data_IF_147456222797
#
_entry.id   IF_147456222797
#
_cell.length_a   1.000
_cell.length_b   1.000
_cell.length_c   1.000
_cell.angle_alpha   90.00
_cell.angle_beta   90.00
_cell.angle_gamma   90.00
#
_symmetry.space_group_name_H-M   'P 1'
#
loop_
_entity.id
_entity.type
_entity.pdbx_description
1 polymer ?
#
# COMPACT_ATOMS: atom_id res chain seq x y z
N UNK A 1 -21.09 -9.91 9.11
CA UNK A 1 -20.44 -8.39 9.38
C UNK A 1 -19.17 -8.41 9.62
N UNK A 2 -18.70 -7.42 8.58
CA UNK A 2 -17.82 -7.79 7.76
C UNK A 2 -17.15 -6.21 7.81
N UNK A 3 -16.65 -5.55 8.79
CA UNK A 3 -16.22 -4.41 9.59
C UNK A 3 -15.23 -4.14 10.41
N UNK A 4 -14.07 -4.99 9.87
CA UNK A 4 -12.78 -4.32 11.00
C UNK A 4 -11.98 -3.84 10.17
N UNK A 5 -11.48 -2.46 10.55
CA UNK A 5 -10.06 -2.20 10.87
C UNK A 5 -9.08 -1.93 9.62
N UNK A 6 -9.62 -0.92 8.67
CA UNK A 6 -8.37 0.03 8.05
C UNK A 6 -8.50 1.28 8.10
N UNK A 7 -8.03 1.67 9.59
CA UNK A 7 -7.57 2.72 9.57
C UNK A 7 -6.45 2.74 9.44
N UNK A 8 -5.82 3.74 9.06
CA UNK A 8 -4.27 4.19 9.23
C UNK A 8 -4.19 4.49 10.47
N UNK A 9 -2.93 4.04 10.69
CA UNK A 9 -2.10 4.16 11.99
C UNK A 9 -2.49 5.27 12.60
N UNK A 10 -2.52 6.04 13.76
CA UNK A 10 -3.05 7.60 14.28
C UNK A 10 -1.26 7.87 14.45
N UNK A 11 -0.49 6.95 14.55
CA UNK A 11 1.25 7.32 14.50
C UNK A 11 1.83 7.25 13.26
N UNK A 12 2.06 8.20 12.32
CA UNK A 12 2.48 8.09 11.15
C UNK A 12 4.45 7.42 11.32
N UNK A 13 4.23 6.13 11.64
CA UNK A 13 5.65 5.72 11.62
C UNK A 13 6.13 5.07 10.55
N UNK A 14 7.26 5.18 9.85
CA UNK A 14 8.10 4.02 9.05
C UNK A 14 7.90 2.56 9.55
N UNK A 15 7.92 1.83 8.61
CA UNK A 15 7.20 0.16 8.53
C UNK A 15 7.78 -0.31 7.56
N UNK A 16 8.08 -1.49 7.50
CA UNK A 16 8.56 -2.75 6.82
C UNK A 16 7.50 -3.44 6.78
N UNK A 17 7.16 -3.63 5.20
CA UNK A 17 5.93 -4.48 4.64
C UNK A 17 6.45 -5.62 4.22
N UNK A 18 6.17 -7.00 3.48
CA UNK A 18 6.50 -8.02 3.20
C UNK A 18 5.58 -8.58 2.80
N UNK A 19 5.13 -8.46 0.92
CA UNK A 19 4.12 -8.75 -0.29
C UNK A 19 4.78 -9.89 -0.82
N UNK A 20 4.17 -11.23 -0.91
CA UNK A 20 4.71 -11.85 -1.91
C UNK A 20 3.71 -11.63 -2.68
N UNK A 21 4.28 -11.61 -4.23
CA UNK A 21 3.56 -11.29 -5.58
C UNK A 21 2.71 -12.63 -6.20
N UNK A 22 1.43 -12.21 -6.17
CA UNK A 22 0.57 -13.51 -7.00
C UNK A 22 0.56 -13.77 -8.60
N UNK A 23 0.84 -14.64 -8.88
CA UNK A 23 0.82 -15.35 -10.64
C UNK A 23 -0.13 -14.38 -11.36
N UNK A 24 -1.50 -13.68 -10.93
CA UNK A 24 -1.81 -13.01 -11.59
C UNK A 24 -2.64 -11.68 -10.50
N UNK A 25 -2.55 -10.89 -11.14
CA UNK A 25 -2.41 -9.54 -10.19
C UNK A 25 -1.15 -9.28 -9.91
N UNK A 26 -0.45 -9.40 -9.66
CA UNK A 26 0.87 -9.29 -9.32
C UNK A 26 1.08 -8.40 -7.60
N UNK A 27 1.10 -7.56 -7.12
CA UNK A 27 1.52 -6.86 -5.70
C UNK A 27 -0.32 -6.48 -5.64
N UNK A 28 -0.86 -6.25 -6.20
CA UNK A 28 -2.42 -5.15 -5.76
C UNK A 28 -2.12 -3.89 -5.54
N UNK A 29 -1.33 -2.98 -5.89
CA UNK A 29 -1.48 -2.20 -5.91
C UNK A 29 -1.10 -1.05 -6.92
N UNK A 30 -1.15 0.21 -7.21
CA UNK A 30 -0.35 1.38 -8.18
C UNK A 30 0.00 2.24 -6.84
N UNK A 31 0.88 2.58 -7.84
CA UNK A 31 2.27 3.76 -7.57
C UNK A 31 2.18 5.30 -8.26
N UNK A 32 1.61 6.36 -7.45
CA UNK A 32 2.29 7.73 -8.49
C UNK A 32 3.45 8.30 -7.31
N UNK A 33 3.59 9.83 -8.39
CA UNK A 33 4.51 10.16 -7.81
C UNK A 33 6.41 9.55 -8.31
N UNK A 34 7.63 10.01 -7.91
CA UNK A 34 8.29 9.77 -8.28
C UNK A 34 9.82 11.19 -8.34
N UNK A 35 11.06 10.82 -8.70
CA UNK A 35 11.87 11.37 -8.37
C UNK A 35 11.75 12.62 -10.15
N UNK A 36 11.76 12.36 -10.81
CA UNK A 36 11.22 12.74 -12.18
C UNK A 36 10.71 13.84 -11.82
N UNK A 37 9.74 13.90 -11.34
CA UNK A 37 8.25 15.24 -11.08
C UNK A 37 8.56 15.85 -9.76
N UNK A 38 10.22 15.16 -8.79
CA UNK A 38 10.25 15.95 -7.43
C UNK A 38 8.83 15.87 -6.70
N UNK A 39 8.27 14.19 -6.74
CA UNK A 39 6.94 14.27 -5.88
C UNK A 39 7.32 12.73 -5.08
N UNK A 40 6.60 12.69 -4.22
CA UNK A 40 6.96 11.38 -2.98
C UNK A 40 6.57 10.30 -3.84
N UNK A 41 7.32 8.73 -3.69
CA UNK A 41 6.64 7.81 -4.37
C UNK A 41 5.40 7.16 -3.57
N UNK A 42 4.16 7.08 -3.75
CA UNK A 42 2.88 7.22 -2.92
C UNK A 42 1.96 6.32 -3.26
N UNK A 43 1.58 5.01 -2.62
CA UNK A 43 0.28 4.27 -2.77
C UNK A 43 -0.67 4.80 -3.27
N UNK A 44 -1.22 4.92 -4.52
CA UNK A 44 -2.45 5.59 -5.10
C UNK A 44 -3.52 5.05 -4.95
N UNK A 45 -3.69 3.48 -5.01
CA UNK A 45 -4.92 2.64 -4.72
C UNK A 45 -4.17 1.37 -4.89
N UNK A 46 -5.02 0.17 -3.79
CA UNK A 46 -4.97 -0.41 -3.31
C UNK A 46 -6.50 -1.43 -3.65
N UNK A 47 -5.70 -2.95 -4.42
CA UNK A 47 -6.79 -3.26 -5.26
C UNK A 47 -7.37 -4.54 -4.06
N UNK A 48 -9.02 -4.81 -3.83
CA UNK A 48 -9.45 -5.57 -2.72
C UNK A 48 -9.34 -6.52 -3.42
N UNK A 49 -9.02 -7.73 -2.30
CA UNK A 49 -8.67 -9.15 -2.69
C UNK A 49 -7.36 -9.43 -3.26
N UNK A 50 -6.78 -8.55 -3.48
CA UNK A 50 -4.87 -8.54 -4.39
C UNK A 50 -4.17 -8.65 -3.33
N UNK A 51 -2.95 -9.27 -3.35
CA UNK A 51 -2.14 -9.28 -2.10
C UNK A 51 -1.67 -8.08 -0.90
N UNK A 52 -1.94 -6.60 -1.91
CA UNK A 52 -1.92 -5.77 -1.19
C UNK A 52 -3.01 -5.37 -0.14
N UNK A 53 -3.94 -5.65 -0.55
CA UNK A 53 -5.37 -5.66 0.57
C UNK A 53 -5.47 -6.69 1.24
N UNK A 54 -4.94 -8.33 0.98
CA UNK A 54 -5.28 -9.39 2.05
C UNK A 54 -3.80 -9.33 3.31
N UNK A 55 -3.04 -8.34 3.08
CA UNK A 55 -1.72 -7.95 3.47
C UNK A 55 -2.11 -7.14 4.71
N UNK A 56 -3.12 -6.36 4.38
CA UNK A 56 -3.81 -5.39 5.08
C UNK A 56 -2.95 -4.65 6.38
N UNK A 57 -1.50 -4.25 5.76
CA UNK A 57 -0.48 -3.64 6.85
C UNK A 57 -0.40 -2.40 5.33
N UNK A 58 -1.05 -2.14 3.95
CA UNK A 58 -0.72 -1.07 3.79
C UNK A 58 -1.63 -0.29 3.02
N UNK A 59 -1.70 1.09 3.45
CA UNK A 59 -2.64 2.16 3.14
C UNK A 59 -2.66 3.05 2.26
N UNK A 60 -3.81 3.63 1.30
CA UNK A 60 -3.63 4.73 0.35
C UNK A 60 -3.20 5.92 0.72
N UNK A 61 -2.33 6.52 0.06
CA UNK A 61 -1.17 7.73 0.81
C UNK A 61 -0.05 7.27 1.49
N UNK A 62 0.25 6.03 2.04
CA UNK A 62 1.26 5.42 2.17
C UNK A 62 2.54 5.66 1.25
N UNK A 63 3.61 6.76 1.49
CA UNK A 63 4.62 6.94 1.30
C UNK A 63 5.80 5.76 1.17
N UNK A 64 6.32 5.47 0.02
CA UNK A 64 7.52 4.66 -0.12
C UNK A 64 8.90 4.88 -0.07
N UNK A 65 9.48 5.00 1.12
CA UNK A 65 11.28 4.83 1.17
C UNK A 65 11.79 4.36 1.00
N UNK A 66 13.23 4.24 0.69
CA UNK A 66 14.35 3.47 0.75
C UNK A 66 15.08 3.10 1.90
#
# INVERSE_FOLDING_TARGET
QAANHNKPPVDAKERMVQITRQKVGGLGLSIKGGAEHKLPVLISRIYKGQAADQCGQLFVGDAIIK
#
